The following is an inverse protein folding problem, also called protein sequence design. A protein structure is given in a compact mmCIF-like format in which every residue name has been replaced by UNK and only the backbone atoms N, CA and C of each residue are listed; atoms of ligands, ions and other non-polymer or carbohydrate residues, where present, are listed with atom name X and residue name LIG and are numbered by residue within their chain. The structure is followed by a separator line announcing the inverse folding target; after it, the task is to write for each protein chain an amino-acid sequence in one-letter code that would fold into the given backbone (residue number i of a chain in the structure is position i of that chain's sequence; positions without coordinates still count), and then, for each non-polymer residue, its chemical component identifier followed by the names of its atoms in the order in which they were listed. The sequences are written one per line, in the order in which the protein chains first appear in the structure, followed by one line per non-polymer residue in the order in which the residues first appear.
data_IF_664843450417
#
_entry.id   IF_664843450417
#
_cell.length_a   1.000
_cell.length_b   1.000
_cell.length_c   1.000
_cell.angle_alpha   90.00
_cell.angle_beta   90.00
_cell.angle_gamma   90.00
#
_symmetry.space_group_name_H-M   'P 1'
#
loop_
_entity.id
_entity.type
_entity.pdbx_description
1 polymer ?
#
# COMPACT_ATOMS: atom_id res chain seq x y z
N UNK A 1 -33.22 8.84 -1.76
CA UNK A 1 -31.82 8.42 -1.24
C UNK A 1 -31.13 9.33 -1.53
N UNK A 2 -30.06 9.77 -0.94
CA UNK A 2 -29.39 10.97 -1.08
C UNK A 2 -27.80 10.05 -1.34
N UNK A 3 -27.77 10.10 -2.43
CA UNK A 3 -26.39 9.43 -3.19
C UNK A 3 -25.37 10.44 -2.50
N UNK A 4 -24.43 10.09 -1.44
CA UNK A 4 -23.30 10.86 -1.38
C UNK A 4 -22.70 11.33 -2.70
N UNK A 5 -22.14 12.54 -2.64
CA UNK A 5 -21.14 13.21 -3.20
C UNK A 5 -19.90 11.96 -4.22
N UNK A 6 -19.84 11.51 -5.07
CA UNK A 6 -18.71 10.67 -5.69
C UNK A 6 -17.16 11.23 -4.48
N UNK A 7 -17.29 12.59 -4.51
CA UNK A 7 -16.09 12.91 -3.34
C UNK A 7 -16.13 12.26 -1.96
N UNK A 8 -17.13 12.35 -1.45
CA UNK A 8 -17.66 11.19 -0.11
C UNK A 8 -17.22 9.68 -0.20
N UNK A 9 -17.50 9.02 -1.55
CA UNK A 9 -17.06 8.06 -1.54
C UNK A 9 -15.77 7.70 -1.58
N UNK A 10 -15.00 8.78 -2.56
CA UNK A 10 -13.31 8.33 -2.46
C UNK A 10 -12.78 9.15 -0.84
N UNK A 11 -13.27 9.83 -0.28
CA UNK A 11 -12.68 10.35 1.01
C UNK A 11 -13.06 9.27 2.06
N UNK A 12 -14.12 8.60 2.04
CA UNK A 12 -14.43 7.49 2.83
C UNK A 12 -13.19 6.49 2.91
N UNK A 13 -12.42 6.36 1.44
CA UNK A 13 -11.21 5.09 1.72
C UNK A 13 -10.32 5.94 2.95
N UNK A 14 -10.22 7.46 2.46
CA UNK A 14 -8.87 8.06 3.48
C UNK A 14 -9.52 7.73 4.88
N UNK A 15 -10.49 8.15 5.05
CA UNK A 15 -11.45 7.55 6.58
C UNK A 15 -10.70 6.51 6.84
N UNK A 16 -11.30 5.54 6.34
CA UNK A 16 -10.48 4.18 6.42
C UNK A 16 -8.95 3.52 6.87
N UNK A 17 -8.53 4.36 6.02
CA UNK A 17 -6.84 4.31 6.25
C UNK A 17 -6.74 5.11 8.14
N UNK A 18 -6.79 6.02 8.10
CA UNK A 18 -7.52 6.83 9.31
C UNK A 18 -7.56 5.88 10.60
N UNK A 19 -8.85 5.32 10.06
CA UNK A 19 -9.49 4.54 11.52
C UNK A 19 -8.31 3.01 11.80
N UNK A 20 -7.90 2.60 10.24
CA UNK A 20 -6.98 1.00 10.44
C UNK A 20 -5.50 2.08 11.72
N UNK A 21 -5.31 3.00 10.98
CA UNK A 21 -3.83 3.22 11.71
C UNK A 21 -4.49 4.19 13.10
N UNK A 22 -5.23 4.83 13.51
CA UNK A 22 -5.54 5.79 14.47
C UNK A 22 -4.86 5.86 15.84
N UNK A 23 -4.17 4.17 16.28
CA UNK A 23 -3.07 4.52 17.70
C UNK A 23 -2.39 4.93 17.26
N UNK A 24 -1.59 5.09 15.59
CA UNK A 24 -0.44 5.65 15.45
C UNK A 24 -0.60 7.18 14.94
N UNK A 25 -1.24 7.45 14.35
CA UNK A 25 -1.95 8.71 13.92
C UNK A 25 -2.16 9.84 15.04
N UNK A 26 -2.55 9.60 15.99
CA UNK A 26 -2.76 10.13 17.59
C UNK A 26 -1.97 10.84 18.08
N UNK A 27 -1.19 9.63 18.22
CA UNK A 27 0.39 10.16 18.75
C UNK A 27 1.34 11.27 18.19
N UNK A 28 0.75 11.82 16.55
CA UNK A 28 1.24 13.40 16.12
C UNK A 28 0.40 14.17 15.89
N UNK A 29 0.80 15.71 15.86
CA UNK A 29 -0.29 16.64 16.25
C UNK A 29 0.37 17.50 14.79
N UNK A 30 -0.59 18.77 14.71
CA UNK A 30 -0.71 19.79 13.50
C UNK A 30 -0.21 19.18 11.81
N UNK A 31 0.71 19.13 11.23
CA UNK A 31 0.99 19.05 10.10
C UNK A 31 1.83 17.64 10.17
N UNK A 32 2.76 16.95 11.37
CA UNK A 32 3.21 15.83 11.33
C UNK A 32 1.97 14.65 11.59
N UNK A 33 1.06 15.21 11.66
CA UNK A 33 -0.47 14.07 11.67
C UNK A 33 -0.73 14.19 10.12
N UNK A 34 -0.82 15.28 9.44
CA UNK A 34 -1.23 14.93 8.37
C UNK A 34 -0.16 14.46 7.54
N UNK A 35 1.02 14.53 7.53
CA UNK A 35 2.02 13.67 6.70
C UNK A 35 2.60 12.55 7.09
N UNK A 36 2.07 12.32 8.42
CA UNK A 36 1.47 10.77 8.65
C UNK A 36 0.47 9.93 7.91
N UNK A 37 -0.76 10.59 8.41
CA UNK A 37 -1.67 10.06 7.17
C UNK A 37 -1.28 9.88 5.76
N UNK A 38 -0.72 11.08 4.96
CA UNK A 38 -0.28 10.56 3.80
C UNK A 38 0.74 9.58 3.27
N UNK A 39 1.32 8.94 4.35
CA UNK A 39 2.43 8.02 4.27
C UNK A 39 1.79 6.76 4.63
N UNK A 40 1.02 6.93 5.58
CA UNK A 40 -0.27 5.69 5.47
C UNK A 40 -0.94 5.42 4.50
N UNK A 41 -2.01 6.50 4.05
CA UNK A 41 -2.27 6.41 2.66
C UNK A 41 -1.89 5.34 1.80
N UNK A 42 -0.53 6.31 1.31
CA UNK A 42 0.50 5.65 0.30
C UNK A 42 0.76 4.41 0.32
N UNK A 43 1.00 3.85 1.61
CA UNK A 43 1.26 2.10 2.00
C UNK A 43 0.05 1.82 1.59
N UNK A 44 -0.97 1.75 2.17
CA UNK A 44 -2.23 1.46 2.68
C UNK A 44 -2.73 1.11 0.39
N UNK A 45 -2.82 2.42 -0.33
CA UNK A 45 -2.97 2.07 -2.21
C UNK A 45 -1.72 1.26 -2.45
N UNK A 46 -0.55 0.63 -2.00
CA UNK A 46 0.27 -0.05 -3.18
C UNK A 46 -0.05 -1.38 -2.61
N UNK A 47 -0.71 -1.53 -1.14
CA UNK A 47 -1.41 -2.83 -0.95
C UNK A 47 -2.31 -3.16 -1.19
N UNK A 48 -3.20 -2.23 -1.73
CA UNK A 48 -4.57 -2.58 -2.67
C UNK A 48 -4.13 -2.92 -4.45
N UNK A 49 -3.38 -2.10 -4.80
CA UNK A 49 -2.57 -2.20 -5.79
C UNK A 49 -2.03 -3.79 -5.65
N UNK A 50 -1.38 -4.02 -5.15
CA UNK A 50 -0.65 -5.57 -5.04
C UNK A 50 -1.81 -6.70 -5.11
N UNK A 51 -3.11 -6.31 -4.21
CA UNK A 51 -3.98 -6.76 -4.27
C UNK A 51 -4.70 -7.35 -5.14
N UNK A 52 -4.33 -6.77 -6.67
CA UNK A 52 -5.52 -6.88 -7.85
C UNK A 52 -4.78 -8.54 -8.26
N UNK A 53 -5.76 -8.84 -8.73
CA UNK A 53 -5.75 -10.14 -9.27
C UNK A 53 -4.51 -9.60 -10.83
N UNK A 54 -4.70 -8.56 -11.22
CA UNK A 54 -4.30 -8.43 -13.18
C UNK A 54 -2.43 -8.06 -12.06
N UNK A 55 -2.18 -7.70 -11.25
CA UNK A 55 -0.87 -7.68 -10.26
C UNK A 55 -0.34 -8.86 -10.22
N UNK A 56 -1.21 -9.59 -9.10
CA UNK A 56 -0.60 -10.75 -9.07
C UNK A 56 -0.76 -11.55 -10.30
N UNK A 57 -1.53 -12.09 -11.32
CA UNK A 57 -1.63 -12.81 -12.17
C UNK A 57 0.23 -12.32 -13.03
N UNK A 58 0.21 -11.19 -12.96
CA UNK A 58 1.62 -10.81 -14.00
C UNK A 58 2.72 -11.01 -13.09
N UNK A 59 2.98 -10.70 -11.82
CA UNK A 59 4.21 -11.56 -10.86
C UNK A 59 4.08 -13.30 -11.18
N UNK A 60 3.08 -13.47 -10.95
CA UNK A 60 3.34 -15.19 -11.02
C UNK A 60 3.64 -15.10 -12.35
N UNK A 61 2.91 -15.00 -13.74
CA UNK A 61 3.92 -15.43 -14.92
C UNK A 61 5.07 -15.11 -15.06
N UNK A 62 5.69 -13.58 -14.66
CA UNK A 62 6.90 -13.08 -14.94
C UNK A 62 8.18 -13.54 -13.80
N UNK A 63 7.44 -14.17 -12.98
CA UNK A 63 8.30 -15.47 -11.91
C UNK A 63 8.85 -16.62 -12.83
N UNK A 64 7.87 -17.32 -13.37
CA UNK A 64 7.78 -18.62 -13.83
C UNK A 64 8.73 -18.76 -15.78
N UNK A 65 8.34 -17.42 -15.79
CA UNK A 65 8.83 -17.44 -17.31
C UNK A 65 10.70 -16.77 -16.93
N UNK A 66 10.82 -15.60 -16.54
CA UNK A 66 11.91 -14.82 -16.43
C UNK A 66 12.27 -14.95 -15.01
N UNK A 67 11.79 -15.86 -13.90
CA UNK A 67 12.23 -15.65 -12.65
C UNK A 67 12.57 -14.24 -11.99
N UNK A 68 12.15 -13.59 -12.69
CA UNK A 68 11.32 -12.37 -11.74
C UNK A 68 10.50 -12.06 -11.39
N UNK A 69 10.39 -11.17 -10.39
CA UNK A 69 8.53 -10.54 -9.57
C UNK A 69 8.43 -9.55 -10.49
N UNK A 70 7.77 -8.95 -11.41
CA UNK A 70 7.32 -7.95 -12.07
C UNK A 70 5.60 -7.76 -12.38
N UNK A 71 5.30 -6.78 -12.17
CA UNK A 71 5.50 -5.77 -11.13
C UNK A 71 6.43 -5.32 -10.19
N UNK A 72 7.07 -4.29 -9.50
CA UNK A 72 7.21 -3.74 -8.59
C UNK A 72 6.74 -3.10 -7.97
N UNK A 73 6.41 -2.75 -7.16
CA UNK A 73 5.58 -1.46 -6.66
C UNK A 73 6.41 -1.12 -5.41
N UNK A 74 5.78 0.56 -5.55
CA UNK A 74 7.14 1.51 -4.91
C UNK A 74 6.12 2.38 -4.50
N UNK A 75 5.91 2.86 -3.17
CA UNK A 75 5.99 4.03 -2.18
C UNK A 75 6.46 5.37 -2.38
N UNK A 76 5.64 6.17 -2.54
CA UNK A 76 6.64 7.38 -2.92
C UNK A 76 6.23 8.59 -2.46
N UNK A 77 6.12 9.38 -1.87
CA UNK A 77 5.96 10.58 -1.14
C UNK A 77 7.06 11.77 -1.56
N UNK A 78 6.32 12.83 -1.98
CA UNK A 78 6.31 14.05 -2.83
C UNK A 78 6.49 14.96 -1.57
N UNK A 79 7.71 15.96 -1.12
CA UNK A 79 6.98 16.97 -0.42
C UNK A 79 7.34 18.55 -1.21
N UNK A 80 6.02 19.06 -1.27
CA UNK A 80 6.32 20.08 -2.44
C UNK A 80 7.26 21.41 -1.72
N UNK A 81 6.82 21.50 -0.63
CA UNK A 81 7.64 22.34 0.60
C UNK A 81 9.26 22.82 -0.16
N UNK A 82 10.02 21.74 0.44
CA UNK A 82 11.73 21.37 0.05
C UNK A 82 11.99 20.73 -1.01
N UNK A 83 11.01 20.10 -2.42
CA UNK A 83 11.24 18.88 -3.25
C UNK A 83 11.75 17.71 -3.19
N UNK A 84 11.30 17.16 -1.79
CA UNK A 84 12.07 15.72 -1.45
C UNK A 84 11.30 14.86 -1.92
N UNK A 85 11.88 13.70 -2.77
CA UNK A 85 10.89 13.04 -2.65
C UNK A 85 11.31 11.48 -1.82
N UNK A 86 10.67 11.24 -1.00
CA UNK A 86 10.68 10.40 -0.11
C UNK A 86 10.08 8.70 -0.34
N UNK A 87 10.82 7.96 -0.25
CA UNK A 87 11.09 6.08 -0.74
C UNK A 87 10.20 5.56 0.62
N UNK A 88 8.51 5.20 0.66
CA UNK A 88 8.44 4.40 1.81
C UNK A 88 8.58 2.82 1.86
N UNK A 89 9.36 2.82 3.12
CA UNK A 89 9.80 1.18 3.30
C UNK A 89 8.05 0.38 3.17
N UNK A 90 8.02 0.29 2.14
CA UNK A 90 6.65 -0.91 2.16
C UNK A 90 7.17 -2.32 2.09
N UNK A 91 6.82 -2.98 3.61
CA UNK A 91 7.39 -4.17 3.50
C UNK A 91 6.21 -4.87 3.15
N UNK A 92 6.27 -5.91 1.94
CA UNK A 92 4.85 -7.01 1.55
C UNK A 92 5.88 -8.06 2.32
N UNK A 93 6.62 -8.32 3.55
CA UNK A 93 6.67 -9.70 4.04
C UNK A 93 5.57 -10.16 4.68
N UNK A 94 6.03 -11.78 4.79
CA UNK A 94 4.86 -12.36 4.95
C UNK A 94 3.85 -12.45 6.14
N UNK A 95 4.36 -11.60 6.95
CA UNK A 95 3.40 -11.21 8.16
C UNK A 95 1.49 -10.36 7.44
N UNK A 96 2.56 -9.64 6.12
CA UNK A 96 1.01 -9.11 5.87
C UNK A 96 0.87 -10.14 4.59
N UNK A 97 1.14 -10.85 4.02
CA UNK A 97 0.82 -11.92 3.53
C UNK A 97 -0.32 -12.52 4.08
N UNK A 98 0.19 -13.14 5.03
CA UNK A 98 -0.43 -14.10 6.15
C UNK A 98 -1.63 -13.80 6.49
N UNK A 99 -1.87 -12.08 6.20
CA UNK A 99 -3.52 -11.64 6.90
C UNK A 99 -4.17 -11.62 5.43
N UNK A 100 -3.82 -11.33 4.40
CA UNK A 100 -4.19 -10.97 3.26
C UNK A 100 -4.33 -12.25 2.84
N UNK A 101 -3.56 -13.69 3.00
CA UNK A 101 -3.82 -15.10 2.18
C UNK A 101 -4.76 -15.69 3.15
N UNK A 102 -5.58 -15.62 4.22
CA UNK A 102 -6.70 -15.60 4.91
C UNK A 102 -8.02 -15.22 4.38
N UNK A 103 -8.03 -14.35 3.29
CA UNK A 103 -8.96 -14.22 2.93
C UNK A 103 -9.15 -13.49 1.17
N UNK A 104 -7.90 -13.52 0.84
CA UNK A 104 -7.44 -13.36 -1.15
C UNK A 104 -6.61 -14.83 -1.11
N UNK A 105 -7.13 -15.73 -2.61
CA UNK A 105 -6.08 -16.46 -3.10
C UNK A 105 -5.05 -15.80 -3.63
N UNK A 106 -3.89 -15.73 -3.27
CA UNK A 106 -2.71 -14.88 -3.57
C UNK A 106 -1.76 -15.83 -3.62
N UNK A 107 -1.01 -15.92 -5.19
CA UNK A 107 -0.42 -17.21 -5.25
C UNK A 107 1.48 -17.25 -4.27
N UNK A 108 1.49 -18.23 -3.63
CA UNK A 108 2.54 -18.36 -3.09
C UNK A 108 4.10 -18.11 -3.62
N UNK A 109 4.64 -17.32 -3.30
CA UNK A 109 6.02 -16.92 -3.38
C UNK A 109 7.19 -17.71 -2.61
N UNK A 110 7.86 -18.41 -3.05
CA UNK A 110 9.22 -19.22 -2.12
C UNK A 110 10.53 -18.30 -2.77
N UNK A 111 10.16 -17.30 -2.02
CA UNK A 111 11.38 -16.34 -2.35
C UNK A 111 11.65 -15.33 -1.39
N UNK A 112 12.77 -14.96 -1.01
CA UNK A 112 12.41 -13.79 -0.04
C UNK A 112 12.11 -12.29 -1.12
N UNK A 113 11.03 -11.87 -0.22
CA UNK A 113 10.41 -11.15 -1.04
C UNK A 113 10.77 -9.11 -0.46
N UNK A 114 12.49 -9.62 0.03
CA UNK A 114 13.51 -7.97 0.07
C UNK A 114 13.30 -7.63 -1.23
N UNK A 115 13.10 -6.03 -1.31
CA UNK A 115 13.73 -5.60 -2.37
C UNK A 115 15.12 -5.18 -2.37
N UNK A 116 15.92 -5.80 -3.38
CA UNK A 116 16.98 -5.53 -3.62
C UNK A 116 17.69 -3.94 -3.71
N UNK A 117 18.49 -3.25 -2.90
CA UNK A 117 18.92 -1.94 -2.78
C UNK A 117 18.70 -1.01 -4.10
#
# INVERSE_FOLDING_TARGET
MNHGSPLENWLRNIRDVWRLHYDEIVQFHGEARVRRLVELNVVEQCLNVYKTASVQKRRWETLQKDGKILPQIHGLVYDVANGELKKLPIDFSQSDMQKLQNCFDLYEFEGDNTLPD
#
